data_IF_419433053898
#
_entry.id   IF_419433053898
#
_cell.length_a   1.000
_cell.length_b   1.000
_cell.length_c   1.000
_cell.angle_alpha   90.00
_cell.angle_beta   90.00
_cell.angle_gamma   90.00
#
_symmetry.space_group_name_H-M   'P 1'
#
loop_
_entity.id
_entity.type
_entity.pdbx_description
1 polymer ?
#
# COMPACT_ATOMS: atom_id res chain seq x y z
N UNK A 1 6.34 -16.56 -16.29
CA UNK A 1 5.08 -16.24 -16.91
C UNK A 1 3.87 -16.08 -16.48
N UNK A 2 3.17 -17.41 -15.83
CA UNK A 2 2.31 -17.46 -15.38
C UNK A 2 2.68 -17.08 -14.35
N UNK A 3 3.43 -17.19 -13.43
CA UNK A 3 3.51 -16.71 -11.81
C UNK A 3 3.56 -15.60 -11.50
N UNK A 4 4.38 -14.43 -12.27
CA UNK A 4 3.73 -13.11 -12.71
C UNK A 4 2.12 -12.85 -12.72
N UNK A 5 1.28 -13.58 -13.70
CA UNK A 5 0.52 -13.07 -13.50
C UNK A 5 -0.51 -14.03 -12.41
N UNK A 6 -0.45 -14.69 -11.60
CA UNK A 6 -0.91 -15.35 -10.65
C UNK A 6 -0.36 -14.66 -9.43
N UNK A 7 0.80 -13.95 -9.33
CA UNK A 7 1.04 -12.67 -8.18
C UNK A 7 0.09 -11.93 -8.33
N UNK A 8 -0.04 -11.08 -9.40
CA UNK A 8 -1.21 -10.25 -9.64
C UNK A 8 -2.16 -9.86 -9.78
N UNK A 9 -2.91 -11.69 -9.31
CA UNK A 9 -4.13 -12.06 -9.16
C UNK A 9 -4.48 -12.21 -7.62
N UNK A 10 -2.96 -12.37 -7.12
CA UNK A 10 -3.42 -12.53 -5.47
C UNK A 10 -3.12 -10.77 -4.69
N UNK A 11 -2.46 -10.08 -5.88
CA UNK A 11 -2.45 -8.61 -5.24
C UNK A 11 -3.59 -7.93 -6.12
N UNK A 12 -5.01 -8.50 -6.17
CA UNK A 12 -6.30 -7.61 -6.80
C UNK A 12 -6.01 -7.17 -7.77
N UNK A 13 -4.78 -7.42 -8.81
CA UNK A 13 -5.09 -6.79 -10.49
C UNK A 13 -5.41 -7.60 -11.46
N UNK A 14 -6.59 -7.46 -11.74
CA UNK A 14 -7.53 -7.61 -12.73
C UNK A 14 -7.38 -7.18 -14.18
N UNK A 15 -6.41 -5.96 -13.90
CA UNK A 15 -6.43 -5.18 -15.48
C UNK A 15 -4.96 -4.65 -15.68
N UNK A 16 -4.73 -4.13 -17.37
CA UNK A 16 -3.91 -3.06 -17.05
C UNK A 16 -3.59 -1.83 -18.32
N UNK A 17 -3.11 -1.17 -18.37
CA UNK A 17 -2.24 -1.21 -17.24
C UNK A 17 -2.75 0.01 -15.42
N UNK A 18 -1.40 -0.50 -14.62
CA UNK A 18 -1.66 -0.84 -13.46
C UNK A 18 -0.52 -0.30 -13.04
N UNK A 19 -0.81 0.82 -12.16
CA UNK A 19 0.16 1.68 -11.18
C UNK A 19 0.15 1.32 -9.46
N UNK A 20 1.17 1.16 -8.71
CA UNK A 20 0.89 1.58 -7.21
C UNK A 20 1.90 2.38 -6.73
N UNK A 21 1.64 3.10 -6.10
CA UNK A 21 2.34 4.49 -5.05
C UNK A 21 2.13 3.94 -3.70
N UNK A 22 2.99 3.53 -3.02
CA UNK A 22 2.25 3.76 -1.24
C UNK A 22 1.23 2.77 -1.18
N UNK A 23 -0.22 3.22 -0.70
CA UNK A 23 -1.19 3.00 -0.61
C UNK A 23 -2.36 3.31 -1.77
N UNK A 24 -1.51 4.13 -2.93
CA UNK A 24 -2.23 4.66 -3.85
C UNK A 24 -2.28 3.36 -4.74
N UNK A 25 -3.64 3.48 -5.61
CA UNK A 25 -3.63 2.65 -7.13
C UNK A 25 -4.58 3.39 -7.91
N UNK A 26 -3.79 2.97 -9.30
CA UNK A 26 -4.36 3.44 -10.42
C UNK A 26 -4.77 2.84 -11.83
N UNK A 27 -5.99 2.83 -12.45
CA UNK A 27 -6.51 2.00 -13.13
C UNK A 27 -6.16 2.53 -14.59
N UNK A 28 -5.90 2.16 -15.83
CA UNK A 28 -6.32 2.49 -16.73
C UNK A 28 -4.87 3.50 -17.24
N UNK A 29 -4.71 4.19 -18.66
CA UNK A 29 -3.37 4.93 -19.33
C UNK A 29 -4.23 6.40 -19.03
N UNK A 30 -5.85 6.81 -18.47
CA UNK A 30 -6.32 7.59 -18.29
C UNK A 30 -5.78 8.10 -16.78
N UNK A 31 -5.13 7.69 -16.25
CA UNK A 31 -4.69 7.65 -14.35
C UNK A 31 -3.61 8.09 -14.40
N UNK A 32 -2.58 8.28 -15.25
CA UNK A 32 -1.13 8.29 -15.29
C UNK A 32 -0.82 9.54 -14.84
N UNK A 33 -1.23 10.73 -15.41
CA UNK A 33 -1.27 12.65 -14.53
C UNK A 33 -1.75 12.27 -13.09
N UNK A 34 -2.13 11.42 -12.52
CA UNK A 34 -3.18 11.14 -11.47
C UNK A 34 -2.37 10.55 -10.56
N UNK A 35 -1.08 9.38 -11.20
CA UNK A 35 0.04 9.31 -10.27
C UNK A 35 1.25 9.94 -10.28
N UNK A 36 1.43 10.68 -11.41
CA UNK A 36 2.49 11.59 -11.28
C UNK A 36 2.53 12.69 -10.14
N UNK A 37 1.08 13.35 -10.10
CA UNK A 37 1.13 14.17 -9.48
C UNK A 37 1.52 13.41 -7.68
N UNK A 38 0.91 12.27 -7.34
CA UNK A 38 0.93 11.61 -6.12
C UNK A 38 2.86 11.58 -5.75
N UNK A 39 2.93 10.80 -7.14
CA UNK A 39 4.78 10.14 -6.81
C UNK A 39 5.33 11.96 -6.64
N UNK A 40 5.68 12.91 -7.15
CA UNK A 40 5.99 13.91 -7.49
C UNK A 40 5.79 14.70 -5.98
N UNK A 41 4.45 14.71 -5.32
CA UNK A 41 4.23 15.05 -3.81
C UNK A 41 5.04 14.42 -2.91
N UNK A 42 5.10 12.82 -3.16
CA UNK A 42 5.63 12.32 -2.33
C UNK A 42 7.34 12.52 -1.96
N UNK A 43 8.01 12.81 -3.17
CA UNK A 43 9.45 13.33 -3.06
C UNK A 43 9.83 14.77 -2.76
N UNK A 44 8.67 15.39 -2.77
CA UNK A 44 8.94 16.80 -1.97
C UNK A 44 8.70 16.69 -0.49
N UNK A 45 8.04 15.66 -0.20
CA UNK A 45 8.28 15.80 1.41
C UNK A 45 9.09 15.53 2.02
N UNK A 46 10.16 16.17 3.37
CA UNK A 46 10.97 15.92 3.71
C UNK A 46 10.85 13.99 4.57
N UNK A 47 11.71 13.54 4.26
CA UNK A 47 11.60 12.39 5.27
C UNK A 47 11.31 12.60 6.48
N UNK A 48 10.14 12.20 6.97
CA UNK A 48 10.09 12.20 8.64
C UNK A 48 10.59 11.05 9.26
N UNK A 49 11.45 11.45 10.07
CA UNK A 49 12.13 9.85 10.52
C UNK A 49 11.33 9.25 11.40
N UNK A 50 10.86 7.95 11.19
CA UNK A 50 9.85 6.91 11.85
C UNK A 50 10.47 7.44 13.49
N UNK A 51 9.31 7.56 14.12
CA UNK A 51 8.97 7.73 15.36
C UNK A 51 9.85 6.28 16.30
N UNK A 52 10.32 5.89 17.18
CA UNK A 52 10.83 4.96 17.50
C UNK A 52 9.87 3.86 17.88
N UNK A 53 10.32 2.91 17.32
CA UNK A 53 9.68 1.63 17.80
C UNK A 53 9.21 1.45 18.82
N UNK A 54 7.85 1.93 19.54
CA UNK A 54 7.66 1.27 21.04
C UNK A 54 8.11 -0.74 20.84
N UNK A 55 8.68 -0.70 21.26
CA UNK A 55 9.27 -2.37 21.52
C UNK A 55 7.94 -2.97 22.32
N UNK A 56 7.25 -2.72 23.17
CA UNK A 56 6.45 -3.30 23.81
C UNK A 56 5.44 -2.43 24.26
N UNK A 57 4.27 -2.37 23.65
CA UNK A 57 2.69 -2.32 24.30
C UNK A 57 2.12 -3.40 24.54
N UNK A 58 2.15 -4.69 25.45
CA UNK A 58 1.31 -5.22 25.34
C UNK A 58 0.48 -5.54 25.98
N UNK A 59 -1.12 -5.02 25.68
CA UNK A 59 -2.29 -5.15 26.58
C UNK A 59 -2.20 -6.80 26.44
N UNK A 60 -2.29 -7.36 27.91
CA UNK A 60 -2.33 -8.90 28.27
C UNK A 60 -3.44 -9.24 28.79
N UNK A 61 -4.28 -8.27 29.22
CA UNK A 61 -5.31 -8.79 30.10
C UNK A 61 -6.89 -8.69 28.74
N UNK A 62 -7.19 -10.10 28.72
CA UNK A 62 -8.40 -10.79 28.98
C UNK A 62 -8.79 -11.50 27.32
N UNK A 63 -8.80 -12.59 27.33
CA UNK A 63 -9.87 -13.88 27.69
C UNK A 63 -10.97 -13.22 26.64
N UNK A 64 -11.49 -14.13 25.74
CA UNK A 64 -12.68 -14.35 24.62
C UNK A 64 -13.73 -14.20 25.62
N UNK A 65 -14.70 -13.83 24.59
CA UNK A 65 -16.45 -14.35 25.35
C UNK A 65 -17.08 -13.80 23.64
N UNK A 66 -17.67 -14.73 23.27
CA UNK A 66 -18.55 -14.03 22.38
C UNK A 66 -19.78 -14.75 23.00
N UNK A 67 -20.90 -13.37 23.33
CA UNK A 67 -21.98 -13.50 23.91
C UNK A 67 -22.97 -12.41 23.34
#
# INVERSE_FOLDING_TARGET
GVDCLYQAYLDDIFAVPYLKWGQHRFWGLDRVEGFLRVWQADDETPAVEPPPKLEKAYDTDQAGGCG
#
